data_IF_767192057063
#
_entry.id   IF_767192057063
#
_cell.length_a   1.000
_cell.length_b   1.000
_cell.length_c   1.000
_cell.angle_alpha   90.00
_cell.angle_beta   90.00
_cell.angle_gamma   90.00
#
_symmetry.space_group_name_H-M   'P 1'
#
loop_
_entity.id
_entity.type
_entity.pdbx_description
1 polymer ?
#
# COMPACT_ATOMS: atom_id res chain seq x y z
N UNK A 1 12.30 11.53 -3.67
CA UNK A 1 10.82 11.92 -3.93
C UNK A 1 10.07 11.02 -4.54
N UNK A 2 9.27 10.05 -4.08
CA UNK A 2 8.63 8.72 -4.62
C UNK A 2 7.41 9.03 -5.55
N UNK A 3 6.91 8.83 -6.92
CA UNK A 3 6.52 8.67 -7.71
C UNK A 3 5.51 7.35 -8.06
N UNK A 4 4.48 7.42 -7.73
CA UNK A 4 3.46 6.13 -7.73
C UNK A 4 2.32 6.16 -8.46
N UNK A 5 2.35 5.47 -9.39
CA UNK A 5 0.31 5.17 -9.69
C UNK A 5 -0.62 3.77 -8.62
N UNK A 6 -1.33 4.09 -8.40
CA UNK A 6 -2.08 2.99 -7.44
C UNK A 6 -3.59 2.70 -8.53
N UNK A 7 -3.86 1.25 -8.50
CA UNK A 7 -4.95 0.85 -9.15
C UNK A 7 -5.41 -0.14 -8.34
N UNK A 8 -7.15 -0.04 -8.59
CA UNK A 8 -7.74 -0.95 -7.92
C UNK A 8 -7.96 -2.04 -8.84
N UNK A 9 -7.84 -3.24 -8.36
CA UNK A 9 -8.19 -4.65 -8.84
C UNK A 9 -9.47 -5.48 -8.80
N UNK A 10 -10.27 -5.85 -9.80
CA UNK A 10 -11.61 -6.32 -9.47
C UNK A 10 -11.24 -8.04 -9.52
N UNK A 11 -10.35 -8.38 -10.57
CA UNK A 11 -9.70 -9.65 -10.59
C UNK A 11 -8.89 -9.73 -11.39
N UNK A 12 -7.82 -10.51 -10.38
CA UNK A 12 -6.13 -11.35 -11.25
C UNK A 12 -6.83 -12.19 -12.21
N UNK A 13 -5.48 -11.50 -13.05
CA UNK A 13 -5.45 -13.11 -13.77
C UNK A 13 -5.09 -14.54 -13.98
N UNK A 14 -5.95 -15.10 -14.24
CA UNK A 14 -6.06 -16.57 -14.07
C UNK A 14 -4.73 -17.08 -14.22
N UNK A 15 -4.21 -16.17 -15.40
CA UNK A 15 -2.35 -17.14 -15.36
C UNK A 15 -1.44 -16.41 -14.47
N UNK A 16 -1.83 -15.58 -13.77
CA UNK A 16 -0.88 -14.67 -12.91
C UNK A 16 -0.55 -15.94 -11.39
N UNK A 17 0.34 -16.63 -11.69
CA UNK A 17 0.97 -17.57 -10.94
C UNK A 17 1.79 -16.47 -9.36
N UNK A 18 0.96 -16.46 -8.63
CA UNK A 18 1.72 -15.53 -7.08
C UNK A 18 2.62 -16.25 -6.71
N UNK A 19 2.80 -17.39 -6.67
CA UNK A 19 3.96 -18.50 -6.14
C UNK A 19 5.04 -18.17 -6.55
N UNK A 20 5.12 -17.65 -7.86
CA UNK A 20 6.56 -17.64 -8.20
C UNK A 20 7.58 -16.18 -7.91
N UNK A 21 6.65 -14.90 -7.16
CA UNK A 21 7.04 -14.24 -6.38
C UNK A 21 7.34 -13.80 -4.96
N UNK A 22 8.16 -12.20 -5.17
CA UNK A 22 8.61 -12.04 -3.69
C UNK A 22 7.70 -11.79 -3.20
N UNK A 23 7.03 -12.38 -1.80
CA UNK A 23 5.73 -12.10 -0.90
C UNK A 23 6.59 -11.62 0.30
N UNK A 24 5.61 -10.48 0.36
CA UNK A 24 5.75 -9.89 2.36
C UNK A 24 4.39 -9.90 2.87
N UNK A 25 4.23 -10.45 3.94
CA UNK A 25 3.25 -10.01 4.68
C UNK A 25 3.23 -8.45 5.76
N UNK A 26 2.69 -7.61 5.51
CA UNK A 26 2.54 -6.43 6.39
C UNK A 26 1.48 -5.87 7.06
N UNK A 27 2.02 -5.56 8.47
CA UNK A 27 1.32 -4.71 9.02
C UNK A 27 1.38 -3.62 9.33
N UNK A 28 0.40 -3.25 8.87
CA UNK A 28 0.64 -1.34 8.55
C UNK A 28 -0.41 -0.95 9.70
N UNK A 29 0.54 0.49 10.53
CA UNK A 29 -0.11 0.94 11.59
C UNK A 29 -0.23 2.21 11.74
N UNK A 30 -1.45 3.37 11.45
CA UNK A 30 -0.73 4.65 11.30
C UNK A 30 -1.12 4.89 13.07
N UNK A 31 0.07 6.67 12.89
CA UNK A 31 0.28 6.77 14.73
C UNK A 31 -0.35 8.18 13.95
N UNK A 32 0.10 8.89 12.89
CA UNK A 32 -0.82 10.01 12.45
C UNK A 32 -1.09 10.56 11.14
N UNK A 33 -2.33 11.16 10.78
CA UNK A 33 -2.63 11.43 9.50
C UNK A 33 -3.28 12.63 9.40
N UNK A 34 -2.69 13.70 8.52
CA UNK A 34 -3.59 15.12 8.48
C UNK A 34 -3.63 14.65 7.13
N UNK A 35 -3.60 16.72 6.27
CA UNK A 35 -3.72 16.68 4.91
C UNK A 35 -1.97 16.76 4.19
N UNK A 36 -0.85 16.80 5.22
CA UNK A 36 -0.05 17.45 4.64
C UNK A 36 0.98 16.39 5.07
N UNK A 37 0.87 15.22 6.49
CA UNK A 37 1.70 14.63 6.63
C UNK A 37 1.18 13.15 6.97
N UNK A 38 1.67 12.31 6.95
CA UNK A 38 1.55 10.64 7.70
C UNK A 38 2.74 10.14 8.04
N UNK A 39 2.37 9.47 9.40
CA UNK A 39 3.64 8.86 9.83
C UNK A 39 2.42 7.38 10.85
N UNK A 40 3.61 7.01 9.91
CA UNK A 40 3.43 5.07 10.10
C UNK A 40 4.42 4.01 10.42
N UNK A 41 4.03 2.94 10.95
CA UNK A 41 5.01 1.87 11.44
C UNK A 41 4.50 0.45 10.54
N UNK A 42 5.48 0.15 10.34
CA UNK A 42 5.02 -1.62 9.63
C UNK A 42 6.48 -2.34 10.14
N UNK A 43 5.46 -3.68 10.09
CA UNK A 43 5.80 -4.91 10.56
C UNK A 43 5.79 -5.49 9.53
N UNK A 44 7.12 -6.45 8.50
CA UNK A 44 7.45 -6.50 7.29
C UNK A 44 8.11 -7.80 7.99
N UNK A 45 7.19 -9.25 6.95
CA UNK A 45 7.59 -10.50 7.37
C UNK A 45 8.13 -11.06 5.68
N UNK A 46 9.99 -11.09 5.30
CA UNK A 46 9.77 -12.39 4.37
C UNK A 46 10.24 -13.32 4.48
N UNK A 47 9.69 -14.28 4.20
CA UNK A 47 10.15 -15.81 4.62
C UNK A 47 9.89 -15.95 6.70
N UNK A 48 10.63 -16.42 6.77
CA UNK A 48 11.26 -15.81 8.33
C UNK A 48 11.83 -14.66 8.80
N UNK A 49 11.96 -13.56 7.74
CA UNK A 49 12.87 -12.65 8.56
C UNK A 49 11.81 -11.52 8.35
N UNK A 50 12.08 -10.55 9.88
CA UNK A 50 10.98 -9.96 10.13
C UNK A 50 12.06 -8.81 10.31
N UNK A 51 11.64 -7.25 9.77
CA UNK A 51 11.50 -5.98 9.94
C UNK A 51 10.59 -5.24 10.06
N UNK A 52 11.14 -4.33 10.63
CA UNK A 52 10.48 -3.06 11.34
C UNK A 52 10.39 -1.85 11.22
N UNK A 53 9.92 -0.89 10.35
CA UNK A 53 9.92 0.01 9.84
C UNK A 53 8.83 1.81 10.34
N UNK A 54 9.64 2.35 10.48
CA UNK A 54 9.03 3.93 10.70
C UNK A 54 8.86 4.91 9.79
N UNK A 55 7.70 5.32 9.02
CA UNK A 55 7.86 6.21 7.87
C UNK A 55 7.27 7.34 8.16
N UNK A 56 7.85 8.72 7.78
CA UNK A 56 7.16 9.61 7.19
C UNK A 56 7.07 9.98 6.33
N UNK A 57 5.91 10.56 5.71
CA UNK A 57 5.60 10.73 4.36
C UNK A 57 5.10 12.28 4.56
N UNK A 58 5.56 13.40 3.43
CA UNK A 58 5.15 14.27 3.80
C UNK A 58 4.89 15.21 2.15
N UNK A 59 3.54 15.89 1.82
CA UNK A 59 3.08 16.50 0.79
C UNK A 59 1.82 16.31 0.69
N UNK A 60 1.11 16.84 -0.47
CA UNK A 60 -0.07 17.19 -0.81
C UNK A 60 -0.32 15.44 -1.60
N UNK A 61 -1.50 15.27 -1.08
CA UNK A 61 -2.26 13.60 -2.12
C UNK A 61 -1.89 14.48 -3.73
N UNK A 62 -1.25 12.69 -4.66
CA UNK A 62 -1.01 12.91 -5.81
C UNK A 62 -0.13 12.16 -5.95
N UNK A 63 0.18 11.95 -7.01
CA UNK A 63 1.38 11.33 -7.71
C UNK A 63 3.01 10.91 -6.90
N UNK A 64 2.94 12.23 -5.98
CA UNK A 64 4.54 12.34 -5.82
C UNK A 64 4.69 12.46 -4.71
N UNK A 65 5.78 12.56 -3.37
CA UNK A 65 5.66 12.69 -2.47
C UNK A 65 7.06 12.63 -1.65
N UNK A 66 7.06 13.22 -0.37
CA UNK A 66 8.30 12.90 -0.08
C UNK A 66 8.41 11.53 1.33
N UNK A 67 9.10 10.95 1.33
CA UNK A 67 9.42 9.98 1.62
C UNK A 67 10.69 9.71 3.09
N UNK A 68 10.79 9.70 3.89
CA UNK A 68 11.51 9.34 4.97
C UNK A 68 11.48 8.06 5.72
N UNK A 69 11.97 6.59 5.67
CA UNK A 69 11.89 5.73 6.14
C UNK A 69 13.21 5.26 6.73
N UNK A 70 13.01 4.77 7.84
CA UNK A 70 14.31 4.27 9.28
C UNK A 70 14.00 2.54 9.59
N UNK A 71 14.43 1.74 9.49
CA UNK A 71 14.43 0.29 10.20
C UNK A 71 14.72 0.59 11.59
N UNK A 72 13.31 0.11 12.64
CA UNK A 72 13.03 0.60 13.75
C UNK A 72 13.44 -0.65 14.71
N UNK A 73 13.85 -1.54 16.22
CA UNK A 73 13.64 -2.18 16.67
C UNK A 73 12.46 -2.76 17.04
N UNK A 74 12.22 -4.17 17.64
CA UNK A 74 11.21 -4.56 17.54
C UNK A 74 10.11 -4.29 19.19
N UNK A 75 10.98 -3.74 20.33
CA UNK A 75 10.84 -3.21 21.24
C UNK A 75 10.46 -1.44 20.88
N UNK A 76 10.96 -0.67 19.96
CA UNK A 76 10.48 0.52 19.50
C UNK A 76 9.01 0.35 19.02
N UNK A 77 8.79 -0.93 17.86
CA UNK A 77 7.59 -1.61 17.46
C UNK A 77 6.65 -1.39 18.42
N UNK A 78 6.74 -2.27 19.62
CA UNK A 78 5.55 -3.02 20.84
C UNK A 78 5.18 -1.27 21.43
N UNK A 79 6.42 -0.71 21.33
CA UNK A 79 6.16 0.60 22.12
C UNK A 79 5.47 1.50 21.33
N UNK A 80 5.34 1.80 20.20
CA UNK A 80 4.62 2.48 19.34
C UNK A 80 3.12 2.03 19.01
N UNK A 81 2.99 0.76 18.77
CA UNK A 81 1.96 0.10 18.72
C UNK A 81 1.25 0.44 19.77
N UNK A 82 1.59 -0.16 21.17
CA UNK A 82 0.93 -0.01 22.44
C UNK A 82 0.34 0.99 22.32
N UNK A 83 1.16 2.59 22.56
CA UNK A 83 0.44 4.19 22.13
C UNK A 83 0.01 4.51 21.05
N UNK A 84 -0.88 3.60 19.95
CA UNK A 84 -1.23 3.95 18.60
C UNK A 84 -2.61 4.98 18.94
N UNK A 85 -2.86 5.54 18.01
CA UNK A 85 -4.48 5.88 17.91
C UNK A 85 -5.13 4.70 17.96
N UNK A 86 -6.09 4.42 18.53
CA UNK A 86 -7.29 2.75 18.25
C UNK A 86 -7.80 3.25 17.91
N UNK A 87 -8.30 4.75 17.57
CA UNK A 87 -9.28 4.95 16.59
C UNK A 87 -9.10 4.69 14.55
N UNK A 88 -7.70 4.48 14.30
CA UNK A 88 -7.35 3.97 13.35
C UNK A 88 -7.04 2.78 12.90
N UNK A 89 -7.77 2.25 11.65
CA UNK A 89 -7.59 0.65 11.07
C UNK A 89 -6.51 0.52 11.32
N UNK A 90 -5.77 -1.13 11.61
CA UNK A 90 -4.62 -1.53 11.20
C UNK A 90 -4.82 -2.35 9.77
N UNK A 91 -4.43 -1.81 9.14
CA UNK A 91 -4.02 -2.51 8.01
C UNK A 91 -3.33 -3.90 7.74
N UNK A 92 -4.07 -5.04 7.16
CA UNK A 92 -3.12 -6.17 7.22
C UNK A 92 -3.27 -6.02 5.49
N UNK A 93 -2.13 -6.83 4.98
CA UNK A 93 -1.97 -7.17 3.37
C UNK A 93 -0.79 -8.31 3.41
N UNK A 94 -1.08 -8.58 2.29
CA UNK A 94 0.26 -9.95 1.61
C UNK A 94 0.15 -8.95 0.25
N UNK A 95 2.49 -8.51 0.56
CA UNK A 95 2.21 -7.56 -0.95
C UNK A 95 3.07 -8.48 -1.30
N UNK A 96 2.97 -8.55 -3.24
CA UNK A 96 3.56 -9.39 -4.22
C UNK A 96 4.57 -8.32 -4.88
N UNK A 97 5.85 -8.88 -4.86
CA UNK A 97 6.27 -8.05 -5.97
C UNK A 97 6.48 -8.85 -7.18
N UNK A 98 5.94 -8.02 -8.36
CA UNK A 98 6.66 -9.03 -9.60
C UNK A 98 6.81 -7.90 -10.71
N UNK A 99 7.54 -8.73 -11.19
CA UNK A 99 8.59 -7.55 -12.30
C UNK A 99 8.03 -7.12 -13.60
N UNK A 100 8.20 -6.28 -13.90
CA UNK A 100 7.04 -5.37 -15.00
C UNK A 100 8.27 -4.83 -15.78
N UNK A 101 8.09 -4.05 -17.16
CA UNK A 101 9.09 -3.37 -18.15
C UNK A 101 9.55 -2.54 -17.25
N UNK A 102 10.48 -2.31 -18.59
CA UNK A 102 11.55 -1.20 -18.33
C UNK A 102 12.36 -1.55 -16.15
N UNK A 103 12.69 -2.68 -16.61
CA UNK A 103 12.85 -2.74 -14.40
C UNK A 103 11.96 -2.47 -13.71
N UNK A 104 10.88 -1.85 -13.86
CA UNK A 104 10.18 -1.80 -12.70
C UNK A 104 9.03 -2.63 -12.32
N UNK A 105 8.82 -2.84 -10.77
CA UNK A 105 7.76 -3.96 -10.92
C UNK A 105 6.42 -3.28 -10.05
N UNK A 106 5.28 -4.62 -10.06
CA UNK A 106 4.39 -4.09 -9.45
C UNK A 106 4.25 -4.49 -8.20
N UNK A 107 3.41 -4.00 -7.22
CA UNK A 107 3.61 -4.08 -5.84
C UNK A 107 1.83 -4.59 -5.85
N UNK A 108 1.82 -5.77 -5.86
CA UNK A 108 0.05 -6.28 -5.59
C UNK A 108 -0.01 -6.20 -4.00
N UNK A 109 -0.71 -5.56 -3.74
CA UNK A 109 -1.40 -5.70 -2.36
C UNK A 109 -2.87 -6.21 -2.63
N UNK A 110 -2.69 -7.70 -1.25
CA UNK A 110 -3.64 -7.81 -1.09
C UNK A 110 -4.17 -8.03 0.10
N UNK A 111 -5.46 -7.45 0.36
CA UNK A 111 -6.14 -6.94 1.80
C UNK A 111 -6.14 -8.40 2.80
N UNK A 112 -6.07 -8.21 3.99
CA UNK A 112 -7.01 -9.11 4.34
C UNK A 112 -7.67 -8.96 5.73
N UNK A 113 -8.47 -9.32 6.76
CA UNK A 113 -8.84 -8.57 7.88
C UNK A 113 -10.24 -7.85 7.58
N UNK A 114 -9.83 -6.34 8.02
CA UNK A 114 -10.88 -5.34 7.51
C UNK A 114 -11.41 -5.11 6.40
N UNK A 115 -10.23 -5.32 5.43
CA UNK A 115 -10.21 -5.06 3.90
C UNK A 115 -10.48 -6.43 3.24
N UNK A 116 -10.29 -7.67 3.97
CA UNK A 116 -10.83 -8.94 2.86
C UNK A 116 -11.80 -8.45 1.20
N UNK A 117 -10.45 -9.05 0.56
CA UNK A 117 -11.36 -9.00 -0.60
C UNK A 117 -10.94 -7.73 -1.38
N UNK A 118 -10.03 -6.85 -0.94
CA UNK A 118 -9.66 -5.74 -1.45
C UNK A 118 -8.28 -5.92 -1.48
N UNK A 119 -7.76 -5.33 -3.12
CA UNK A 119 -6.80 -5.56 -4.18
C UNK A 119 -6.34 -4.33 -4.84
N UNK A 120 -5.25 -3.79 -4.24
CA UNK A 120 -5.06 -2.82 -5.26
C UNK A 120 -3.26 -3.31 -5.44
N UNK A 121 -3.00 -2.70 -7.02
CA UNK A 121 -1.35 -2.44 -7.78
C UNK A 121 -0.86 -0.77 -7.94
N UNK A 122 0.27 -1.04 -6.92
CA UNK A 122 1.28 0.07 -7.31
C UNK A 122 2.35 0.17 -8.13
N UNK A 123 2.53 0.80 -8.74
CA UNK A 123 4.10 0.90 -9.72
C UNK A 123 4.34 1.65 -9.16
N UNK A 124 5.73 2.10 -8.95
CA UNK A 124 6.49 3.07 -8.72
C UNK A 124 7.79 3.38 -9.84
N UNK A 125 7.70 4.74 -10.01
CA UNK A 125 8.23 5.23 -11.19
C UNK A 125 9.16 6.22 -10.99
N UNK A 126 10.37 6.14 -11.81
CA UNK A 126 11.50 7.32 -11.89
C UNK A 126 11.37 8.89 -11.98
N UNK A 127 9.86 8.93 -12.68
CA UNK A 127 10.16 10.61 -13.34
C UNK A 127 8.43 10.33 -13.45
N UNK A 128 7.98 11.52 -13.50
CA UNK A 128 6.45 11.59 -13.81
C UNK A 128 6.48 11.55 -15.29
N UNK A 129 6.96 11.51 -15.90
CA UNK A 129 7.04 11.36 -17.87
C UNK A 129 6.89 9.96 -17.70
N UNK A 130 7.75 8.88 -17.08
CA UNK A 130 7.75 7.73 -17.83
C UNK A 130 6.51 6.97 -16.55
N UNK A 131 5.78 7.76 -15.81
CA UNK A 131 4.27 7.26 -15.33
C UNK A 131 3.42 7.62 -16.15
N UNK A 132 3.67 8.44 -16.70
CA UNK A 132 2.31 9.43 -18.34
C UNK A 132 2.41 7.93 -19.25
N UNK A 133 3.81 7.53 -19.76
CA UNK A 133 4.15 6.84 -21.09
C UNK A 133 3.91 5.50 -20.90
N UNK A 134 4.26 4.86 -19.79
CA UNK A 134 4.19 3.35 -19.80
C UNK A 134 2.78 3.28 -19.19
N UNK A 135 2.51 1.90 -20.76
CA UNK A 135 1.04 1.66 -20.15
C UNK A 135 1.48 0.59 -19.01
N UNK A 136 0.03 0.82 -18.26
CA UNK A 136 -0.55 -0.52 -17.03
C UNK A 136 -0.54 -1.50 -17.82
N UNK A 137 -0.80 -2.74 -17.06
CA UNK A 137 -1.39 -3.42 -17.74
C UNK A 137 -2.95 -4.14 -18.00
N UNK A 138 -3.55 -4.92 -18.65
CA UNK A 138 -4.91 -5.09 -18.95
C UNK A 138 -5.79 -5.28 -17.76
N UNK A 139 -4.98 -5.82 -16.81
CA UNK A 139 -5.95 -6.52 -16.12
C UNK A 139 -6.35 -5.19 -14.74
N UNK A 140 -5.54 -3.90 -15.28
CA UNK A 140 -5.84 -3.23 -13.97
C UNK A 140 -7.28 -2.31 -14.45
N UNK A 141 -7.41 -1.97 -13.26
CA UNK A 141 -8.75 -1.51 -13.41
C UNK A 141 -8.74 0.08 -13.24
N UNK A 142 -9.56 0.47 -12.22
CA UNK A 142 -9.18 1.69 -11.67
C UNK A 142 -8.78 2.88 -11.20
N UNK A 143 -7.47 3.36 -11.98
CA UNK A 143 -6.89 4.33 -11.14
C UNK A 143 -7.37 5.35 -9.73
N UNK A 144 -6.86 4.87 -8.70
CA UNK A 144 -7.08 5.40 -7.99
C UNK A 144 -6.23 6.64 -7.44
N UNK A 145 -4.73 6.68 -8.03
CA UNK A 145 -3.39 7.28 -7.39
C UNK A 145 -4.11 8.74 -6.52
N UNK A 146 -5.14 9.49 -7.00
CA UNK A 146 -5.29 10.51 -6.61
C UNK A 146 -6.77 10.35 -5.78
N UNK A 147 -7.20 9.48 -5.25
CA UNK A 147 -8.52 9.39 -4.76
C UNK A 147 -8.37 8.48 -3.76
N UNK A 148 -8.04 7.50 -3.53
CA UNK A 148 -7.50 6.45 -2.20
C UNK A 148 -6.40 6.11 -2.03
N UNK A 149 -5.93 6.55 -0.57
CA UNK A 149 -4.69 6.60 0.08
C UNK A 149 -4.85 4.99 0.96
N UNK A 150 -3.70 4.80 1.16
CA UNK A 150 -3.75 3.49 2.38
C UNK A 150 -4.05 4.50 3.74
N UNK A 151 -4.13 5.63 3.86
CA UNK A 151 -4.38 6.14 4.91
C UNK A 151 -5.82 6.63 4.88
N UNK A 152 -6.57 6.72 4.03
CA UNK A 152 -7.85 6.76 3.93
C UNK A 152 -8.08 5.59 4.47
N UNK A 153 -8.01 4.73 4.54
CA UNK A 153 -8.72 2.61 4.35
C UNK A 153 -8.31 3.07 6.11
N UNK A 154 -7.39 3.32 6.23
CA UNK A 154 -7.24 3.41 8.10
C UNK A 154 -7.81 4.30 8.85
N UNK A 155 -8.38 5.38 8.22
CA UNK A 155 -9.17 6.61 8.85
C UNK A 155 -10.69 6.65 8.85
N UNK A 156 -10.95 5.90 7.38
CA UNK A 156 -12.13 5.58 7.48
C UNK A 156 -12.67 3.99 6.93
N UNK A 157 -13.33 4.20 8.05
CA UNK A 157 -14.20 1.82 7.78
C UNK A 157 -15.00 1.84 7.15
N UNK A 158 -15.42 2.87 6.28
CA UNK A 158 -16.58 2.81 5.20
C UNK A 158 -16.06 2.96 4.11
N UNK A 159 -15.05 3.61 3.74
CA UNK A 159 -14.99 4.38 2.36
C UNK A 159 -15.20 3.74 1.11
N UNK A 160 -14.98 1.98 0.96
CA UNK A 160 -14.74 1.64 0.01
C UNK A 160 -16.51 0.88 -0.45
N UNK A 161 -17.35 0.89 0.63
CA UNK A 161 -18.51 0.45 0.40
C UNK A 161 -19.52 2.00 -0.12
N UNK A 162 -18.69 3.41 0.54
CA UNK A 162 -19.31 4.35 -0.14
C UNK A 162 -19.05 5.05 -1.35
N UNK A 163 -18.20 4.65 -2.31
CA UNK A 163 -17.67 4.69 -3.39
C UNK A 163 -18.10 3.33 -4.45
N UNK A 164 -18.57 2.21 -3.54
CA UNK A 164 -18.85 1.34 -4.42
C UNK A 164 -17.70 0.11 -4.80
N UNK A 165 -16.64 0.73 -4.29
CA UNK A 165 -15.03 -0.07 -4.64
C UNK A 165 -15.32 -1.17 -4.19
N UNK A 166 -15.62 -2.11 -3.32
CA UNK A 166 -15.65 -3.57 -3.36
C UNK A 166 -17.04 -3.83 -4.03
N UNK A 167 -17.05 -4.68 -4.56
CA UNK A 167 -17.73 -5.79 -5.14
C UNK A 167 -18.68 -6.53 -4.41
N UNK A 168 -20.02 -6.45 -4.08
CA UNK A 168 -21.01 -6.96 -2.87
C UNK A 168 -20.53 -8.02 -3.60
N UNK A 169 -20.30 -9.09 -3.23
CA UNK A 169 -20.51 -10.66 -2.71
C UNK A 169 -22.18 -10.69 -2.71
#
# INVERSE_FOLDING_TARGET
>A
MEIERKFLINKLPETLDLSKYTKKDIEQIYLYIDELSIIRIRKVTIKNNIKYKYTVKTGKKGISNQEYEVEISEEQYKRLYKNRNKNYIILNKTRYIIPYINKLNIELDIFSQEYEGLIFAEIEYESENQAKEIKVPDWFDMDISNSITNSDLASKKNILKDNNLINKK
#
